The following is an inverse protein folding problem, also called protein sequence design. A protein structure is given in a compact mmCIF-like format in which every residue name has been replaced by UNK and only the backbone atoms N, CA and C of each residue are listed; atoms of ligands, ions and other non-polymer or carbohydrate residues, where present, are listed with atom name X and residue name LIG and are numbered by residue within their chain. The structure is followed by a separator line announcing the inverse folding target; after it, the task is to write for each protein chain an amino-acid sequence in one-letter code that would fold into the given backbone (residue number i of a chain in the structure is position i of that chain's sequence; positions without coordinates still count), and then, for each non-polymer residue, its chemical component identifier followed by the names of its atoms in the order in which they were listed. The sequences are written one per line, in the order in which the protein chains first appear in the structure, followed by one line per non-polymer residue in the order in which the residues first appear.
data_IF_500246336998
#
_entry.id   IF_500246336998
#
_cell.length_a   1.000
_cell.length_b   1.000
_cell.length_c   1.000
_cell.angle_alpha   90.00
_cell.angle_beta   90.00
_cell.angle_gamma   90.00
#
_symmetry.space_group_name_H-M   'P 1'
#
loop_
_entity.id
_entity.type
_entity.pdbx_description
1 polymer ?
#
# COMPACT_ATOMS: atom_id res chain seq x y z
N UNK A 1 -13.26 30.01 -23.18
CA UNK A 1 -14.20 28.78 -23.65
C UNK A 1 -12.45 28.21 -24.00
N UNK A 2 -11.69 28.79 -24.62
CA UNK A 2 -10.07 27.68 -25.22
C UNK A 2 -9.33 27.18 -23.92
N UNK A 3 -9.98 27.58 -22.54
CA UNK A 3 -8.68 27.42 -21.75
C UNK A 3 -9.38 25.62 -21.39
N UNK A 4 -10.55 25.14 -21.63
CA UNK A 4 -10.73 23.49 -21.30
C UNK A 4 -11.06 22.66 -21.98
N UNK A 5 -10.54 22.81 -23.21
CA UNK A 5 -10.32 22.72 -24.48
C UNK A 5 -8.78 21.40 -23.86
N UNK A 6 -7.52 21.99 -23.29
CA UNK A 6 -6.37 22.02 -23.55
C UNK A 6 -5.98 20.85 -22.32
N UNK A 7 -7.14 20.93 -21.18
CA UNK A 7 -7.10 19.98 -19.65
C UNK A 7 -7.60 18.82 -20.05
N UNK A 8 -8.83 18.41 -20.41
CA UNK A 8 -9.20 17.06 -21.43
C UNK A 8 -8.30 16.23 -21.70
N UNK A 9 -7.72 16.98 -22.77
CA UNK A 9 -6.58 16.21 -23.91
C UNK A 9 -5.31 15.87 -22.77
N UNK A 10 -4.70 16.66 -21.90
CA UNK A 10 -3.93 16.13 -21.30
C UNK A 10 -4.26 15.24 -20.18
N UNK A 11 -5.73 14.82 -19.78
CA UNK A 11 -5.99 13.46 -18.85
C UNK A 11 -6.31 12.60 -19.82
N UNK A 12 -6.48 12.82 -20.67
CA UNK A 12 -6.97 11.40 -21.45
C UNK A 12 -4.90 11.08 -21.94
N UNK A 13 -4.21 11.72 -22.37
CA UNK A 13 -3.04 11.43 -22.76
C UNK A 13 -2.33 10.91 -21.49
N UNK A 14 -2.62 11.31 -20.19
CA UNK A 14 -1.84 10.68 -19.13
C UNK A 14 -2.15 9.81 -18.61
N UNK A 15 -3.58 9.08 -19.10
CA UNK A 15 -4.24 7.85 -18.78
C UNK A 15 -3.48 7.28 -19.93
N UNK A 16 -3.61 7.15 -21.15
CA UNK A 16 -3.13 6.02 -22.02
C UNK A 16 -1.37 5.82 -21.59
N UNK A 17 -0.80 6.90 -21.45
CA UNK A 17 0.69 6.54 -21.02
C UNK A 17 1.39 5.77 -19.91
N UNK A 18 -0.17 5.93 -18.74
CA UNK A 18 0.31 5.56 -17.28
C UNK A 18 -0.38 3.86 -18.11
N UNK A 19 -1.21 3.84 -18.62
CA UNK A 19 -1.62 2.26 -18.86
C UNK A 19 -0.32 1.46 -19.42
N UNK A 20 0.08 2.09 -21.06
CA UNK A 20 0.56 1.88 -21.65
C UNK A 20 1.88 1.37 -20.70
N UNK A 21 2.88 2.55 -20.00
CA UNK A 21 3.74 2.31 -19.62
C UNK A 21 3.39 0.72 -18.08
N UNK A 22 2.53 0.66 -18.01
CA UNK A 22 2.26 -0.46 -17.30
C UNK A 22 2.52 -1.98 -17.89
N UNK A 23 1.71 -1.65 -18.64
CA UNK A 23 1.74 -2.63 -19.77
C UNK A 23 3.39 -2.90 -20.41
N UNK A 24 3.90 -2.05 -21.03
CA UNK A 24 5.07 -2.28 -21.49
C UNK A 24 6.41 -2.81 -20.11
N UNK A 25 5.91 -1.89 -18.53
CA UNK A 25 6.67 -2.82 -17.85
C UNK A 25 6.48 -4.36 -17.28
N UNK A 26 5.31 -4.68 -17.59
CA UNK A 26 5.00 -6.11 -17.47
C UNK A 26 5.58 -6.96 -18.13
N UNK A 27 5.53 -6.73 -19.42
CA UNK A 27 6.28 -7.17 -20.86
C UNK A 27 8.13 -7.86 -20.84
N UNK A 28 8.19 -6.28 -20.89
CA UNK A 28 9.67 -5.87 -20.68
C UNK A 28 10.48 -6.35 -19.60
N UNK A 29 8.95 -6.33 -18.14
CA UNK A 29 10.14 -6.75 -17.67
C UNK A 29 9.96 -8.60 -17.01
N UNK A 30 9.76 -9.26 -17.98
CA UNK A 30 9.57 -10.64 -18.47
C UNK A 30 11.67 -11.08 -18.13
N UNK A 31 12.24 -10.89 -19.13
CA UNK A 31 13.74 -10.94 -19.16
C UNK A 31 14.24 -10.79 -17.69
N UNK A 32 14.40 -9.55 -16.69
CA UNK A 32 14.17 -8.86 -15.80
C UNK A 32 14.09 -9.95 -14.17
N UNK A 33 12.72 -10.78 -14.35
CA UNK A 33 12.45 -11.47 -13.32
C UNK A 33 13.23 -13.08 -13.86
N UNK A 34 13.73 -13.09 -15.09
CA UNK A 34 14.40 -14.24 -15.34
C UNK A 34 15.66 -14.20 -14.50
N UNK A 35 16.18 -12.69 -14.82
CA UNK A 35 17.73 -12.89 -14.57
C UNK A 35 17.95 -12.70 -12.95
N UNK A 36 16.64 -12.46 -12.38
CA UNK A 36 16.14 -12.29 -10.74
C UNK A 36 15.94 -13.19 -10.15
N UNK A 37 15.83 -14.29 -11.12
CA UNK A 37 15.55 -15.88 -10.96
C UNK A 37 16.21 -16.22 -10.19
N UNK A 38 17.50 -16.21 -11.37
CA UNK A 38 19.20 -16.75 -11.52
C UNK A 38 19.61 -16.36 -10.24
N UNK A 39 19.55 -14.97 -9.97
CA UNK A 39 20.43 -13.85 -8.97
C UNK A 39 19.79 -15.08 -7.46
N UNK A 40 18.84 -14.87 -7.64
CA UNK A 40 17.88 -15.40 -6.15
C UNK A 40 18.27 -16.85 -5.93
N UNK A 41 18.87 -17.74 -6.84
CA UNK A 41 19.30 -18.98 -6.52
C UNK A 41 20.92 -19.23 -5.26
N UNK A 42 21.37 -17.72 -5.75
CA UNK A 42 22.56 -17.55 -5.05
C UNK A 42 22.38 -16.73 -3.77
N UNK A 43 21.67 -15.43 -4.31
CA UNK A 43 21.43 -14.58 -3.00
C UNK A 43 20.05 -14.09 -3.19
N UNK A 44 18.96 -14.63 -2.24
CA UNK A 44 17.69 -13.92 -2.46
C UNK A 44 17.33 -13.16 -2.07
N UNK A 45 18.45 -12.38 -1.16
CA UNK A 45 18.35 -11.42 -0.69
C UNK A 45 18.65 -9.93 -1.32
N UNK A 46 19.45 -10.25 -2.12
CA UNK A 46 19.76 -9.30 -3.20
C UNK A 46 18.53 -8.82 -4.51
N UNK A 47 18.36 -10.52 -4.48
CA UNK A 47 17.10 -10.59 -5.74
C UNK A 47 15.68 -9.60 -4.95
N UNK A 48 15.59 -9.94 -3.68
CA UNK A 48 14.63 -9.40 -3.24
C UNK A 48 14.45 -7.56 -3.31
N UNK A 49 15.61 -6.99 -2.52
CA UNK A 49 15.68 -5.77 -3.06
C UNK A 49 15.40 -5.30 -4.02
N UNK A 50 16.20 -5.45 -5.37
CA UNK A 50 16.29 -5.49 -6.55
C UNK A 50 14.94 -5.44 -7.32
N UNK A 51 14.35 -6.60 -6.95
CA UNK A 51 12.87 -6.31 -7.01
C UNK A 51 11.85 -5.24 -6.81
N UNK A 52 12.13 -4.76 -4.96
CA UNK A 52 11.87 -4.12 -4.61
C UNK A 52 11.76 -2.33 -5.29
N UNK A 53 13.12 -2.21 -5.13
CA UNK A 53 13.67 -0.88 -6.37
C UNK A 53 13.11 -0.64 -7.79
N UNK A 54 12.82 -1.53 -8.30
CA UNK A 54 12.14 -1.88 -9.53
C UNK A 54 10.89 -1.70 -9.96
N UNK A 55 9.98 -2.42 -9.01
CA UNK A 55 8.74 -2.16 -8.64
C UNK A 55 8.40 -0.61 -8.42
N UNK A 56 9.23 0.00 -7.18
CA UNK A 56 9.03 1.06 -6.51
C UNK A 56 9.68 2.40 -7.88
N UNK A 57 10.44 2.42 -8.65
CA UNK A 57 10.76 2.90 -9.59
C UNK A 57 9.72 2.86 -10.71
N UNK A 58 9.39 1.83 -10.99
CA UNK A 58 7.63 1.46 -12.07
C UNK A 58 6.59 2.71 -11.29
N UNK A 59 5.93 2.30 -10.02
CA UNK A 59 5.28 2.94 -9.18
C UNK A 59 5.30 4.50 -9.30
N UNK A 60 6.66 5.14 -9.15
CA UNK A 60 7.19 6.32 -9.22
C UNK A 60 7.04 7.16 -10.58
N UNK A 61 7.58 6.35 -11.61
CA UNK A 61 6.80 6.54 -12.80
C UNK A 61 5.08 6.87 -13.05
N UNK A 62 4.50 6.18 -12.84
CA UNK A 62 3.16 5.92 -12.83
C UNK A 62 2.23 7.22 -12.77
N UNK A 63 2.55 7.30 -11.19
CA UNK A 63 2.15 8.85 -10.55
C UNK A 63 3.01 9.76 -10.86
N UNK A 64 3.91 10.03 -11.23
CA UNK A 64 4.69 11.23 -11.94
C UNK A 64 3.96 11.49 -13.35
N UNK A 65 3.72 10.44 -14.28
CA UNK A 65 2.29 10.46 -15.47
C UNK A 65 1.26 11.15 -15.19
N UNK A 66 0.14 10.38 -14.04
CA UNK A 66 -0.64 11.17 -13.45
C UNK A 66 -0.65 12.29 -12.88
N UNK A 67 0.72 12.82 -12.92
CA UNK A 67 0.63 14.15 -12.22
C UNK A 67 0.50 14.29 -10.76
N UNK A 68 0.50 13.31 -9.95
CA UNK A 68 0.08 13.23 -8.47
C UNK A 68 1.36 13.91 -8.27
N UNK A 69 1.50 14.59 -6.95
CA UNK A 69 1.76 15.83 -6.29
C UNK A 69 2.12 15.00 -4.50
N UNK A 70 2.76 14.64 -4.19
CA UNK A 70 3.27 14.26 -2.58
C UNK A 70 3.46 15.68 -1.86
N UNK A 71 2.71 15.27 -0.32
CA UNK A 71 3.20 15.56 0.59
C UNK A 71 3.38 14.45 1.70
N UNK A 72 4.59 14.62 2.01
CA UNK A 72 4.72 13.64 3.24
C UNK A 72 5.34 13.87 4.37
N UNK A 73 4.56 13.12 5.79
CA UNK A 73 4.71 13.45 7.02
C UNK A 73 4.76 12.58 7.84
N UNK A 74 5.90 12.98 8.56
CA UNK A 74 6.33 11.88 9.80
C UNK A 74 7.03 10.68 9.00
N UNK A 75 7.49 10.68 8.26
CA UNK A 75 8.07 9.15 7.51
C UNK A 75 8.94 9.36 8.51
N UNK A 76 10.16 9.76 8.86
CA UNK A 76 11.14 9.47 10.03
C UNK A 76 10.26 8.97 11.40
N UNK A 77 9.09 8.83 11.40
CA UNK A 77 8.59 8.43 12.68
C UNK A 77 8.83 6.23 11.90
N UNK A 78 8.59 5.90 11.05
CA UNK A 78 8.93 4.60 10.73
C UNK A 78 10.65 4.13 11.23
N UNK A 79 10.45 2.91 12.09
CA UNK A 79 11.40 2.39 12.39
C UNK A 79 12.40 1.90 11.43
N UNK A 80 13.59 1.97 10.82
CA UNK A 80 14.80 1.35 10.05
C UNK A 80 14.99 -0.03 9.65
N UNK A 81 15.68 -0.37 11.42
CA UNK A 81 16.08 -1.55 11.45
C UNK A 81 15.09 -2.80 12.14
N UNK A 82 13.89 -2.52 11.97
CA UNK A 82 12.71 -3.38 12.53
C UNK A 82 11.36 -3.25 11.82
N UNK A 83 10.85 -4.70 11.53
CA UNK A 83 9.85 -4.50 9.74
C UNK A 83 8.46 -4.13 11.10
N UNK A 84 7.61 -3.60 10.18
CA UNK A 84 6.40 -2.69 10.65
C UNK A 84 5.19 -3.47 10.44
N UNK A 85 4.14 -3.18 11.11
CA UNK A 85 3.08 -3.09 10.11
C UNK A 85 2.19 -2.25 10.11
N UNK A 86 2.53 -1.75 8.54
CA UNK A 86 1.36 -0.39 8.42
C UNK A 86 0.35 -0.51 7.86
N UNK A 87 -0.44 0.38 8.33
CA UNK A 87 -1.96 0.20 8.88
C UNK A 87 -2.67 1.64 7.98
N UNK A 88 -3.31 1.20 7.05
CA UNK A 88 -3.73 2.73 6.43
C UNK A 88 -5.83 2.29 6.05
N UNK A 89 -5.87 3.62 5.89
CA UNK A 89 -7.39 3.35 5.01
C UNK A 89 -7.83 3.53 3.75
N UNK A 90 -8.51 3.11 3.21
CA UNK A 90 -8.81 2.52 1.31
C UNK A 90 -9.40 3.16 0.79
N UNK A 91 -9.14 4.18 -0.32
CA UNK A 91 -9.97 4.65 -0.81
C UNK A 91 -9.78 4.73 -2.38
N UNK A 92 -8.36 4.20 -3.13
CA UNK A 92 -8.12 4.02 -4.08
C UNK A 92 -7.22 3.21 -4.38
N UNK A 93 -7.06 2.69 -5.71
CA UNK A 93 -5.26 1.99 -6.04
C UNK A 93 -4.25 2.68 -6.17
N UNK A 94 -4.76 3.85 -5.78
CA UNK A 94 -3.38 4.62 -5.84
C UNK A 94 -2.58 5.12 -4.36
N UNK A 95 -3.70 4.40 -2.98
CA UNK A 95 -3.08 4.24 -1.96
C UNK A 95 -1.56 3.08 -2.29
N UNK A 96 -2.18 1.98 -3.05
CA UNK A 96 -0.99 1.21 -3.03
C UNK A 96 0.24 1.18 -3.87
N UNK A 97 -0.05 2.46 -4.98
CA UNK A 97 0.86 2.85 -5.96
C UNK A 97 1.87 3.67 -5.06
N UNK A 98 0.82 4.51 -4.52
CA UNK A 98 1.94 5.55 -3.89
C UNK A 98 2.82 5.18 -2.61
N UNK A 99 1.92 4.34 -1.86
CA UNK A 99 2.93 3.95 -0.13
C UNK A 99 4.16 3.08 -0.69
N UNK A 100 3.75 2.01 -1.48
CA UNK A 100 4.58 0.90 -1.87
C UNK A 100 6.36 1.93 -2.17
N UNK A 101 5.63 2.82 -3.19
CA UNK A 101 6.67 3.61 -3.93
C UNK A 101 7.94 4.58 -2.61
N UNK A 102 7.19 4.87 -1.57
CA UNK A 102 7.54 4.81 0.01
C UNK A 102 8.27 3.91 0.90
N UNK A 103 7.67 2.72 0.49
CA UNK A 103 8.29 1.97 1.60
C UNK A 103 10.13 1.70 1.56
N UNK A 104 10.50 1.96 2.67
CA UNK A 104 12.10 1.64 2.82
C UNK A 104 12.98 0.31 2.67
N UNK A 105 11.73 -0.68 3.26
CA UNK A 105 12.10 -1.80 3.56
C UNK A 105 11.42 -2.87 2.57
N UNK A 106 11.97 -4.16 2.81
CA UNK A 106 10.94 -5.24 2.34
C UNK A 106 9.23 -5.21 2.37
N UNK A 107 8.44 -4.92 1.77
CA UNK A 107 7.22 -4.76 2.48
C UNK A 107 6.36 -5.64 1.65
N UNK A 108 5.89 -6.84 2.13
CA UNK A 108 4.44 -7.52 1.52
C UNK A 108 3.27 -6.74 1.30
N UNK A 109 1.78 -6.95 0.74
CA UNK A 109 1.14 -6.06 0.88
C UNK A 109 -0.17 -7.40 0.74
N UNK A 110 -0.94 -6.89 1.89
CA UNK A 110 -2.25 -8.15 1.61
C UNK A 110 -2.97 -7.79 0.66
N UNK A 111 -3.55 -8.37 -0.59
CA UNK A 111 -4.23 -7.71 -1.83
C UNK A 111 -5.54 -8.85 -1.92
N UNK A 112 -6.56 -8.48 -2.46
CA UNK A 112 -7.40 -9.16 -3.15
C UNK A 112 -7.20 -10.49 -3.57
N UNK A 113 -7.69 -11.95 -3.73
CA UNK A 113 -7.36 -12.46 -4.02
C UNK A 113 -7.56 -13.04 -6.11
N UNK A 114 -8.08 -12.21 -6.02
CA UNK A 114 -8.23 -11.77 -7.77
C UNK A 114 -7.40 -11.64 -8.20
N UNK A 115 -6.34 -10.77 -7.59
CA UNK A 115 -5.02 -9.87 -8.38
C UNK A 115 -4.43 -11.44 -8.14
N UNK A 116 -4.43 -12.40 -7.73
CA UNK A 116 -3.69 -13.69 -7.69
C UNK A 116 -3.56 -14.40 -9.16
N UNK A 117 -5.05 -13.88 -10.03
CA UNK A 117 -4.93 -14.80 -11.22
C UNK A 117 -4.43 -13.75 -12.47
N UNK A 118 -4.08 -12.41 -12.27
CA UNK A 118 -3.23 -11.60 -13.61
C UNK A 118 -2.15 -12.11 -13.41
N UNK A 119 -2.08 -12.61 -14.83
CA UNK A 119 -0.87 -13.08 -15.31
C UNK A 119 0.55 -11.75 -15.08
N UNK A 120 1.53 -12.01 -14.65
CA UNK A 120 2.91 -11.05 -14.95
C UNK A 120 3.05 -10.45 -13.18
N UNK A 121 1.92 -10.04 -12.88
CA UNK A 121 1.26 -8.87 -11.60
C UNK A 121 2.03 -9.78 -10.55
N UNK A 122 1.31 -11.19 -10.82
CA UNK A 122 0.86 -12.06 -9.75
C UNK A 122 2.32 -12.14 -9.46
N UNK A 123 3.48 -12.78 -10.15
CA UNK A 123 4.87 -12.79 -10.33
C UNK A 123 5.70 -12.10 -9.59
N UNK A 124 5.47 -10.61 -9.76
CA UNK A 124 6.14 -9.50 -9.67
C UNK A 124 5.18 -9.32 -7.64
N UNK A 125 4.53 -9.40 -7.56
CA UNK A 125 3.19 -9.48 -6.02
C UNK A 125 3.88 -10.75 -5.01
N UNK A 126 4.09 -11.70 -5.48
CA UNK A 126 4.35 -12.90 -4.87
C UNK A 126 6.24 -12.58 -4.62
N UNK A 127 6.81 -12.04 -5.46
CA UNK A 127 8.31 -11.97 -5.12
C UNK A 127 8.42 -11.06 -4.34
N UNK A 128 7.42 -9.83 -3.91
CA UNK A 128 7.41 -8.71 -3.28
C UNK A 128 6.68 -9.35 -1.89
N UNK A 129 6.72 -10.67 -1.60
CA UNK A 129 5.67 -11.02 -0.15
C UNK A 129 4.45 -10.51 0.29
N UNK A 130 4.22 -9.81 -1.41
CA UNK A 130 2.34 -10.02 -0.96
C UNK A 130 1.58 -11.25 -1.01
N UNK A 131 0.41 -11.22 0.00
CA UNK A 131 -0.76 -12.27 0.37
C UNK A 131 -2.15 -11.83 -0.35
N UNK A 132 -2.63 -13.05 -0.66
CA UNK A 132 -3.35 -12.56 -1.27
C UNK A 132 -5.05 -13.76 -0.70
N UNK A 133 -5.44 -12.55 -0.31
CA UNK A 133 -6.85 -12.53 1.06
C UNK A 133 -8.18 -13.69 0.18
N UNK A 134 -8.40 -14.19 0.15
CA UNK A 134 -9.67 -14.95 0.51
C UNK A 134 -10.82 -14.27 1.10
N UNK A 135 -11.30 -13.29 0.93
CA UNK A 135 -12.72 -12.62 1.80
C UNK A 135 -13.43 -13.37 2.71
N UNK A 136 -14.21 -14.61 2.08
CA UNK A 136 -15.17 -14.98 2.24
C UNK A 136 -15.11 -16.45 2.60
N UNK A 137 -14.11 -16.58 2.75
CA UNK A 137 -13.53 -18.16 2.89
C UNK A 137 -12.33 -17.89 4.66
N UNK A 138 -12.93 -17.90 5.67
CA UNK A 138 -12.26 -17.65 7.19
C UNK A 138 -11.31 -18.85 7.32
N UNK A 139 -11.42 -19.78 6.64
CA UNK A 139 -9.79 -20.20 7.29
C UNK A 139 -8.78 -19.98 5.86
N UNK A 140 -8.82 -19.67 4.86
CA UNK A 140 -8.21 -19.34 4.22
C UNK A 140 -7.30 -17.58 4.76
N UNK A 141 -8.51 -16.80 4.83
CA UNK A 141 -7.82 -16.09 5.89
C UNK A 141 -6.92 -15.83 6.68
N UNK A 142 -6.75 -17.03 7.59
CA UNK A 142 -6.84 -17.12 8.67
C UNK A 142 -5.23 -18.09 8.65
N UNK A 143 -5.02 -18.35 7.45
CA UNK A 143 -4.04 -19.03 6.92
C UNK A 143 -3.11 -17.77 6.62
N UNK A 144 -3.50 -16.46 5.72
CA UNK A 144 -3.29 -15.73 5.24
C UNK A 144 -2.14 -14.65 6.15
N UNK A 145 -3.11 -14.56 7.30
CA UNK A 145 -2.93 -13.81 8.36
C UNK A 145 -1.76 -14.57 8.99
N UNK A 146 -1.66 -15.76 9.47
CA UNK A 146 -0.41 -16.59 10.09
C UNK A 146 1.02 -16.55 9.10
N UNK A 147 0.85 -16.58 7.58
CA UNK A 147 1.40 -16.08 6.95
C UNK A 147 2.50 -14.89 6.71
N UNK A 148 1.60 -13.97 7.16
CA UNK A 148 2.04 -12.45 7.43
C UNK A 148 2.59 -12.20 8.33
N UNK A 149 2.25 -12.90 9.63
CA UNK A 149 2.85 -13.37 10.82
C UNK A 149 4.49 -13.91 10.71
N UNK A 150 4.84 -15.06 9.83
CA UNK A 150 5.79 -15.60 9.82
C UNK A 150 6.73 -14.33 8.79
N UNK A 151 6.31 -14.00 7.94
CA UNK A 151 6.93 -12.89 6.81
C UNK A 151 7.69 -11.49 7.85
N UNK A 152 6.81 -11.15 8.92
CA UNK A 152 7.11 -10.17 9.70
C UNK A 152 8.29 -11.03 10.46
N UNK A 153 8.06 -12.26 10.98
CA UNK A 153 9.35 -12.46 11.90
C UNK A 153 10.87 -12.85 11.22
N UNK A 154 10.64 -12.80 9.61
CA UNK A 154 11.11 -13.19 8.83
C UNK A 154 12.01 -11.76 8.21
N UNK A 155 11.61 -10.34 8.99
CA UNK A 155 12.11 -9.22 8.68
C UNK A 155 11.45 -8.72 7.65
N UNK A 156 10.74 -8.74 6.86
CA UNK A 156 9.56 -8.18 5.75
C UNK A 156 8.50 -7.45 6.75
N UNK A 157 8.30 -5.99 6.56
CA UNK A 157 7.06 -5.45 6.46
C UNK A 157 6.05 -5.69 6.10
N UNK A 158 4.59 -5.58 6.62
CA UNK A 158 3.40 -5.84 5.93
C UNK A 158 2.31 -5.31 5.90
N UNK A 159 1.86 -4.00 4.62
CA UNK A 159 0.89 -3.52 4.66
C UNK A 159 -0.54 -3.88 4.23
N UNK A 160 -1.41 -3.02 5.54
CA UNK A 160 -2.37 -3.92 5.18
C UNK A 160 -4.00 -2.90 5.38
N UNK A 161 -4.77 -2.87 4.65
CA UNK A 161 -6.05 -1.91 4.60
C UNK A 161 -6.91 -3.00 5.41
N UNK A 162 -7.28 -2.83 6.56
CA UNK A 162 -8.29 -3.61 7.88
C UNK A 162 -9.54 -3.29 6.86
N UNK A 163 -9.86 -1.83 6.37
CA UNK A 163 -11.37 -1.95 5.42
C UNK A 163 -11.97 -3.37 4.91
N UNK A 164 -11.03 -3.54 4.36
CA UNK A 164 -11.21 -4.89 3.38
C UNK A 164 -11.46 -4.80 2.50
N UNK A 165 -12.00 -3.54 2.01
CA UNK A 165 -12.41 -3.05 0.74
C UNK A 165 -11.90 -1.30 0.44
N UNK A 166 -12.33 -0.74 -0.36
CA UNK A 166 -12.33 0.26 -1.12
C UNK A 166 -13.45 1.11 -0.78
N UNK A 167 -13.51 2.69 0.21
CA UNK A 167 -14.67 3.09 0.83
C UNK A 167 -14.98 4.15 0.00
N UNK A 168 -16.49 4.11 -0.09
CA UNK A 168 -17.05 4.89 -1.55
C UNK A 168 -17.62 6.11 -0.98
N UNK A 169 -17.30 6.29 0.00
CA UNK A 169 -16.97 7.51 1.11
C UNK A 169 -15.86 8.02 1.94
N UNK A 170 -15.89 9.25 2.28
CA UNK A 170 -15.18 9.78 2.95
C UNK A 170 -14.82 9.04 4.18
N UNK A 171 -15.31 8.28 4.98
CA UNK A 171 -15.82 7.95 6.29
C UNK A 171 -15.00 6.57 6.17
N UNK A 172 -14.11 6.22 6.75
CA UNK A 172 -13.43 4.60 6.94
C UNK A 172 -14.35 3.62 7.53
N UNK A 173 -14.49 2.43 6.94
CA UNK A 173 -15.52 1.07 7.40
C UNK A 173 -14.50 0.96 8.53
N UNK A 174 -15.35 0.23 9.32
CA UNK A 174 -14.86 -0.29 10.37
C UNK A 174 -13.75 -1.42 10.35
N UNK A 175 -12.68 -1.01 10.86
CA UNK A 175 -11.15 -2.19 10.92
C UNK A 175 -11.27 -3.32 11.91
N UNK A 176 -10.96 -4.48 10.75
CA UNK A 176 -11.36 -6.10 10.89
C UNK A 176 -10.35 -5.89 12.38
N UNK A 177 -10.41 -6.13 13.54
CA UNK A 177 -9.89 -6.74 14.26
C UNK A 177 -8.86 -7.47 14.39
N UNK A 178 -8.76 -8.79 13.40
CA UNK A 178 -8.05 -10.22 12.92
C UNK A 178 -7.17 -9.61 12.16
N UNK A 179 -7.13 -8.71 11.67
CA UNK A 179 -5.73 -7.96 10.89
C UNK A 179 -5.05 -7.30 11.70
N UNK A 180 -4.93 -7.06 12.65
CA UNK A 180 -4.36 -6.42 13.44
C UNK A 180 -3.35 -6.99 14.58
N UNK A 181 -3.61 -8.52 14.67
CA UNK A 181 -3.32 -9.82 15.20
C UNK A 181 -2.02 -9.75 14.32
N UNK A 182 -1.61 -9.40 13.15
CA UNK A 182 -0.59 -9.58 12.51
C UNK A 182 0.75 -8.88 13.55
N UNK A 183 0.92 -7.74 13.58
CA UNK A 183 1.08 -6.92 14.86
C UNK A 183 1.58 -7.71 16.21
N UNK A 184 0.58 -8.22 17.11
CA UNK A 184 0.63 -8.44 18.34
C UNK A 184 1.20 -10.08 18.26
N UNK A 185 1.13 -10.59 17.07
CA UNK A 185 1.96 -12.25 17.27
C UNK A 185 3.09 -12.53 16.79
N UNK A 186 3.46 -11.06 15.72
CA UNK A 186 4.81 -10.84 15.79
C UNK A 186 6.20 -10.26 16.50
N UNK A 187 4.76 -9.58 16.92
CA UNK A 187 5.77 -8.36 18.63
C UNK A 187 6.50 -7.62 17.50
N UNK A 188 5.69 -6.77 16.32
CA UNK A 188 6.26 -5.94 15.50
C UNK A 188 5.06 -4.43 15.81
N UNK A 189 5.93 -3.41 15.70
CA UNK A 189 4.98 -2.46 16.24
C UNK A 189 4.18 -1.91 14.32
N UNK A 190 2.89 -1.30 15.03
CA UNK A 190 2.22 -0.91 13.94
C UNK A 190 2.78 0.94 13.64
N UNK A 191 2.50 1.02 12.02
CA UNK A 191 2.57 2.42 11.62
C UNK A 191 1.12 2.58 11.20
N UNK A 192 0.33 3.43 12.12
CA UNK A 192 -0.65 3.93 11.11
C UNK A 192 -0.31 5.01 9.95
N UNK A 193 -0.85 4.92 9.24
CA UNK A 193 -0.97 5.68 7.92
C UNK A 193 -2.10 6.77 7.68
N UNK A 194 -2.57 7.94 7.33
CA UNK A 194 -3.68 8.66 6.95
C UNK A 194 -3.26 8.64 5.49
N UNK A 195 -3.92 9.46 4.53
CA UNK A 195 -3.80 8.85 2.76
C UNK A 195 -4.80 9.85 2.73
N UNK A 196 -4.51 11.06 2.27
CA UNK A 196 -5.76 11.94 1.75
C UNK A 196 -5.78 11.99 -0.09
N UNK A 197 -6.84 12.36 -0.28
CA UNK A 197 -6.64 13.29 -2.01
C UNK A 197 -6.82 11.64 -2.83
N UNK A 198 -6.48 10.54 -2.48
CA UNK A 198 -6.24 9.67 -3.70
C UNK A 198 -7.25 8.88 -4.33
N UNK A 199 -8.32 9.11 -3.64
CA UNK A 199 -9.33 8.78 -4.32
C UNK A 199 -9.95 10.17 -6.03
N UNK A 200 -9.37 10.92 -5.86
CA UNK A 200 -9.91 12.28 -6.44
C UNK A 200 -8.68 11.87 -8.11
N UNK A 201 -7.94 11.03 -7.49
CA UNK A 201 -7.14 10.62 -9.09
C UNK A 201 -7.77 10.10 -10.41
N UNK A 202 -8.72 9.07 -10.01
CA UNK A 202 -9.35 8.46 -10.75
C UNK A 202 -11.08 8.05 -10.68
N UNK A 203 -11.44 7.59 -9.29
CA UNK A 203 -12.83 7.57 -8.77
C UNK A 203 -13.58 8.26 -9.50
N UNK A 204 -13.75 9.57 -9.44
CA UNK A 204 -14.73 10.40 -10.03
C UNK A 204 -14.49 10.44 -11.24
N UNK A 205 -13.83 10.00 -12.12
CA UNK A 205 -13.03 10.07 -13.59
C UNK A 205 -12.54 8.81 -14.49
N UNK A 206 -13.37 7.84 -13.81
CA UNK A 206 -12.65 6.63 -14.43
C UNK A 206 -13.65 6.57 -16.20
N UNK A 207 -12.70 6.44 -17.16
CA UNK A 207 -11.49 5.67 -16.86
C UNK A 207 -9.82 6.70 -16.86
N UNK A 208 -10.14 7.90 -16.65
CA UNK A 208 -9.32 8.94 -16.53
C UNK A 208 -8.85 9.06 -15.08
N UNK A 209 -7.33 10.05 -15.63
CA UNK A 209 -6.82 10.02 -14.04
C UNK A 209 -6.74 11.56 -14.13
N UNK A 210 -7.04 12.31 -12.56
CA UNK A 210 -6.56 13.54 -12.76
C UNK A 210 -5.61 13.86 -12.33
N UNK A 211 -4.39 14.94 -12.43
CA UNK A 211 -3.59 15.19 -11.88
C UNK A 211 -4.00 16.25 -10.26
N UNK A 212 -3.06 14.79 -9.22
CA UNK A 212 -3.48 15.51 -7.38
C UNK A 212 -2.71 15.83 -7.02
N UNK A 213 -2.77 16.34 -5.60
CA UNK A 213 -2.35 16.68 -4.70
C UNK A 213 -2.53 15.72 -3.42
N UNK A 214 -1.95 14.42 -2.86
CA UNK A 214 -2.22 13.55 -2.28
C UNK A 214 -0.83 13.81 -0.87
N UNK A 215 -1.57 13.57 -0.17
CA UNK A 215 -0.29 13.38 1.44
C UNK A 215 -1.11 12.26 2.03
N UNK A 216 0.56 11.88 2.64
CA UNK A 216 0.58 10.97 3.51
C UNK A 216 1.08 11.00 4.44
N UNK A 217 0.54 10.85 5.42
CA UNK A 217 1.02 10.84 6.85
C UNK A 217 1.14 9.54 7.74
N UNK A 218 2.60 9.32 8.19
CA UNK A 218 2.75 8.43 9.19
C UNK A 218 2.56 8.82 10.41
N UNK A 219 1.78 8.28 10.79
CA UNK A 219 1.42 8.29 12.72
C UNK A 219 2.82 7.81 13.21
N UNK A 220 2.81 8.13 14.68
CA UNK A 220 3.41 7.40 15.52
C UNK A 220 3.09 5.90 15.87
N UNK A 221 4.29 5.20 15.72
CA UNK A 221 4.26 3.85 15.97
C UNK A 221 3.95 3.55 17.62
N UNK A 222 2.93 2.32 16.76
CA UNK A 222 2.13 1.99 18.12
C UNK A 222 2.42 -0.06 18.74
N UNK A 223 3.14 0.33 19.58
CA UNK A 223 3.62 -1.07 20.36
C UNK A 223 2.58 -2.32 21.16
N UNK A 224 2.05 -2.82 20.29
CA UNK A 224 0.38 -3.59 21.02
C UNK A 224 0.68 -4.45 22.37
N UNK A 225 1.88 -4.53 22.48
CA UNK A 225 2.60 -5.42 23.76
C UNK A 225 2.61 -4.77 24.95
N UNK A 226 2.57 -3.33 24.39
CA UNK A 226 2.82 -2.59 25.74
C UNK A 226 1.79 -1.28 26.27
N UNK A 227 0.72 -1.58 25.11
CA UNK A 227 -1.12 -0.93 25.54
C UNK A 227 -1.87 -1.53 26.62
N UNK A 228 -2.44 -1.22 27.09
CA UNK A 228 -3.52 -1.12 28.16
C UNK A 228 -3.88 -2.68 27.57
N UNK A 229 -4.40 -3.53 28.49
CA UNK A 229 -5.22 -4.92 27.88
C UNK A 229 -6.49 -4.19 27.02
N UNK A 230 -7.18 -3.37 27.32
CA UNK A 230 -8.41 -3.06 27.27
C UNK A 230 -8.55 -2.43 25.21
N UNK A 231 -7.08 -2.13 25.50
CA UNK A 231 -7.02 -0.71 23.88
C UNK A 231 -6.15 -2.21 23.33
N UNK A 232 -5.53 -3.02 23.75
CA UNK A 232 -5.08 -4.38 22.98
C UNK A 232 -5.81 -5.37 22.45
N UNK A 233 -7.57 -5.43 23.43
CA UNK A 233 -8.50 -6.17 22.74
C UNK A 233 -9.03 -5.29 21.38
N UNK A 234 -9.14 -3.93 21.45
CA UNK A 234 -10.05 -3.33 20.26
C UNK A 234 -8.72 -2.66 19.61
N UNK A 235 -7.67 -3.37 19.49
CA UNK A 235 -6.22 -3.06 18.55
C UNK A 235 -7.32 -2.28 16.81
N UNK A 236 -7.54 -2.48 16.01
CA UNK A 236 -8.45 -2.24 15.14
C UNK A 236 -9.10 -1.01 15.38
N UNK A 237 -10.02 -0.37 16.28
CA UNK A 237 -10.63 0.40 16.84
C UNK A 237 -9.82 1.67 17.30
N UNK A 238 -8.64 1.09 18.27
CA UNK A 238 -7.75 2.03 18.33
C UNK A 238 -6.73 2.30 17.69
N UNK A 239 -6.29 1.86 16.75
CA UNK A 239 -5.34 2.25 15.47
C UNK A 239 -6.49 2.72 13.90
N UNK A 240 -7.79 2.66 14.17
CA UNK A 240 -8.55 3.30 13.36
C UNK A 240 -8.80 5.40 14.07
N UNK A 241 -8.88 4.99 15.17
CA UNK A 241 -9.41 6.25 15.95
C UNK A 241 -8.24 7.75 15.76
N UNK A 242 -6.47 6.80 15.70
CA UNK A 242 -5.28 7.55 15.38
C UNK A 242 -5.13 8.28 14.18
N UNK A 243 -5.50 6.73 12.70
CA UNK A 243 -5.57 7.51 11.48
C UNK A 243 -6.65 8.87 11.20
N UNK A 244 -8.12 8.23 11.88
CA UNK A 244 -9.26 9.14 11.88
C UNK A 244 -8.60 10.78 12.20
N UNK A 245 -8.16 10.97 13.61
CA UNK A 245 -7.58 12.28 14.18
C UNK A 245 -6.64 12.70 13.39
N UNK A 246 -5.44 11.77 12.58
CA UNK A 246 -4.74 12.63 11.90
C UNK A 246 -5.40 13.15 10.09
N UNK A 247 -6.65 12.11 9.79
CA UNK A 247 -7.57 12.51 8.71
C UNK A 247 -7.93 14.35 8.86
N UNK A 248 -8.84 14.19 9.88
CA UNK A 248 -9.50 15.46 11.01
C UNK A 248 -8.72 16.76 10.75
N UNK A 249 -7.30 16.34 11.34
CA UNK A 249 -6.36 17.30 11.71
C UNK A 249 -5.85 18.15 10.37
N UNK A 250 -5.92 17.00 9.08
CA UNK A 250 -5.12 17.55 7.94
C UNK A 250 -6.49 18.39 7.30
N UNK A 251 -7.81 18.31 7.22
CA UNK A 251 -9.26 18.63 6.98
C UNK A 251 -9.33 19.89 7.34
N UNK A 252 -8.88 20.38 8.52
CA UNK A 252 -8.83 21.53 9.40
C UNK A 252 -7.51 22.48 9.26
N UNK A 253 -6.99 21.87 8.15
CA UNK A 253 -5.56 22.87 7.81
C UNK A 253 -5.13 23.12 8.63
N UNK A 254 -4.31 21.97 9.60
CA UNK A 254 -3.84 22.36 10.88
C UNK A 254 -2.16 21.36 10.30
N UNK A 255 -1.81 21.07 9.00
CA UNK A 255 -0.39 20.29 9.11
C UNK A 255 0.36 21.69 8.17
#
# INVERSE_FOLDING_TARGET
VFLNLTSGGNIMLRTILAVLFAVCYLILGIPVLFVEWLIGKKNPHLRDISSLRMVQWAFRVIYRICGVKLTIIGQENVPKDTPVLYVANHNSYFDIIITYALCENLTGYIAKDSLEKVPLLNIWMKRLYCLFLKRDDMKASLKTILQAIEYVKQGVSICIFPEGTRGDSDEMAPFKEGSLKIAEKAGCPIIPMAITHTRDIIKDHIPFVKPTHVTIQYGTPVYPNELPKEEKRALGRYTQNIIQEMLDHEKAGSL
#
